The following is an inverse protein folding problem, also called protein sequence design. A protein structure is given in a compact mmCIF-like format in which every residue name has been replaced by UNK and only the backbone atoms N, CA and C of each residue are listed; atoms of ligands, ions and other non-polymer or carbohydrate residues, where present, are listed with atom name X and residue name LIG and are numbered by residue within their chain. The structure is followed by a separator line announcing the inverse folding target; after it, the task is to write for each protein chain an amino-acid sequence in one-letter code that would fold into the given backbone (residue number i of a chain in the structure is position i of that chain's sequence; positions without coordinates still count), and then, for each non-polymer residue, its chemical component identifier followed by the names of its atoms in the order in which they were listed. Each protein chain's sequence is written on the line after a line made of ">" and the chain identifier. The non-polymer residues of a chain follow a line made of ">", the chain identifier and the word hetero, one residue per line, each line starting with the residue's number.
data_IF_956965568590
#
_entry.id   IF_956965568590
#
_cell.length_a   1.000
_cell.length_b   1.000
_cell.length_c   1.000
_cell.angle_alpha   90.00
_cell.angle_beta   90.00
_cell.angle_gamma   90.00
#
_symmetry.space_group_name_H-M   'P 1'
#
loop_
_entity.id
_entity.type
_entity.pdbx_description
1 polymer ?
#
# COMPACT_ATOMS: atom_id res chain seq x y z
N UNK A 1 23.32 -1.47 9.29
CA UNK A 1 22.58 -2.55 9.36
C UNK A 1 21.27 -1.38 8.16
N UNK A 2 20.63 -1.63 7.58
CA UNK A 2 19.96 -0.14 6.99
C UNK A 2 18.31 -0.64 7.44
N UNK A 3 17.92 -0.42 8.16
CA UNK A 3 16.03 -0.55 8.36
C UNK A 3 15.60 0.00 7.17
N UNK A 4 14.23 -0.50 6.87
CA UNK A 4 13.32 -0.07 6.11
C UNK A 4 12.46 1.27 6.30
N UNK A 5 11.76 1.02 7.50
CA UNK A 5 11.20 1.72 8.13
C UNK A 5 12.27 2.05 9.67
N UNK A 6 13.23 3.12 10.10
CA UNK A 6 13.75 3.22 11.15
C UNK A 6 12.49 3.43 12.43
N UNK A 7 13.79 2.39 13.56
CA UNK A 7 12.39 2.76 14.67
C UNK A 7 11.35 1.85 14.44
N UNK A 8 11.17 1.25 13.31
CA UNK A 8 10.39 0.66 14.08
C UNK A 8 9.45 -0.86 14.71
N UNK A 9 8.90 -0.27 15.32
CA UNK A 9 8.41 -1.94 16.54
C UNK A 9 7.99 -3.11 16.34
N UNK A 10 8.81 -3.84 16.76
CA UNK A 10 8.80 -5.34 16.32
C UNK A 10 7.14 -6.08 16.45
N UNK A 11 6.26 -5.44 17.60
CA UNK A 11 5.50 -5.42 17.57
C UNK A 11 4.44 -4.68 16.45
N UNK A 12 4.36 -3.82 15.87
CA UNK A 12 3.93 -2.92 15.23
C UNK A 12 2.99 -3.61 14.16
N UNK A 13 2.37 -2.79 13.62
CA UNK A 13 1.58 -3.65 12.36
C UNK A 13 1.75 -3.02 11.09
N UNK A 14 1.75 -4.09 10.08
CA UNK A 14 2.21 -4.17 8.43
C UNK A 14 0.60 -4.48 7.40
N UNK A 15 -0.15 -3.50 7.59
CA UNK A 15 -1.47 -3.28 6.66
C UNK A 15 -0.61 -3.34 4.91
N UNK A 16 -1.47 -4.37 4.34
CA UNK A 16 -1.73 -4.46 2.81
C UNK A 16 -2.75 -4.74 1.83
N UNK A 17 -3.13 -3.56 1.78
CA UNK A 17 -4.13 -3.17 0.88
C UNK A 17 -3.80 -3.90 -0.17
N UNK A 18 -4.74 -4.89 -1.31
CA UNK A 18 -4.84 -4.90 -2.62
C UNK A 18 -6.15 -4.03 -3.33
N UNK A 19 -5.38 -2.98 -4.02
CA UNK A 19 -6.31 -2.47 -5.23
C UNK A 19 -6.15 -2.86 -6.42
N UNK A 20 -7.21 -3.09 -6.70
CA UNK A 20 -7.88 -3.26 -8.18
C UNK A 20 -8.29 -2.82 -9.17
N UNK A 21 -7.44 -2.35 -10.13
CA UNK A 21 -8.05 -0.95 -11.00
C UNK A 21 -9.26 -1.68 -11.70
N UNK A 22 -10.49 -1.31 -11.78
CA UNK A 22 -12.04 -1.36 -12.49
C UNK A 22 -11.48 -0.55 -13.94
N UNK A 23 -12.18 -1.46 -15.47
CA UNK A 23 -11.56 -1.00 -16.36
C UNK A 23 -11.79 0.70 -16.96
N UNK A 24 -12.49 1.34 -16.23
CA UNK A 24 -13.00 2.48 -16.25
C UNK A 24 -12.01 3.51 -15.68
N UNK A 25 -11.30 3.07 -15.07
CA UNK A 25 -9.99 3.51 -14.46
C UNK A 25 -8.46 3.41 -14.78
N UNK A 26 -7.83 4.68 -14.93
CA UNK A 26 -6.43 4.79 -14.98
C UNK A 26 -5.10 4.72 -13.76
N UNK A 27 -4.11 4.45 -14.26
CA UNK A 27 -2.93 4.41 -13.49
C UNK A 27 -3.06 5.76 -12.87
N UNK A 28 -3.28 6.72 -13.66
CA UNK A 28 -2.54 7.98 -13.32
C UNK A 28 -4.11 8.38 -12.17
N UNK A 29 -5.43 8.27 -12.69
CA UNK A 29 -5.80 8.25 -11.52
C UNK A 29 -5.87 7.73 -10.44
N UNK A 30 -5.40 6.18 -10.59
CA UNK A 30 -4.34 5.59 -8.88
C UNK A 30 -3.78 6.60 -8.43
N UNK A 31 -2.55 7.19 -9.09
CA UNK A 31 -1.56 7.74 -8.46
C UNK A 31 -2.42 9.02 -7.57
N UNK A 32 -3.70 9.87 -8.58
CA UNK A 32 -3.75 10.94 -7.98
C UNK A 32 -4.21 10.50 -6.76
N UNK A 33 -5.20 9.61 -6.39
CA UNK A 33 -5.90 8.93 -5.31
C UNK A 33 -5.32 8.86 -4.28
N UNK A 34 -3.90 8.15 -4.46
CA UNK A 34 -3.33 7.36 -3.68
C UNK A 34 -2.55 8.67 -3.45
N UNK A 35 -2.22 9.78 -3.81
CA UNK A 35 -0.97 10.75 -3.53
C UNK A 35 -1.68 11.73 -2.08
N UNK A 36 -3.61 11.91 -2.59
CA UNK A 36 -4.74 12.59 -1.36
C UNK A 36 -4.54 11.61 -0.37
N UNK A 37 -4.37 10.32 -0.45
CA UNK A 37 -4.48 9.39 0.93
C UNK A 37 -3.32 9.71 1.64
N UNK A 38 -1.58 9.54 0.94
CA UNK A 38 -0.91 9.53 1.64
C UNK A 38 -0.95 10.91 2.29
N UNK A 39 -1.08 12.23 1.41
CA UNK A 39 -0.95 13.82 2.27
C UNK A 39 -2.00 13.54 3.16
N UNK A 40 -3.39 13.21 3.74
CA UNK A 40 -4.11 12.82 4.64
C UNK A 40 -3.73 11.95 5.95
N UNK A 41 -2.93 10.73 5.43
CA UNK A 41 -3.01 9.72 6.80
C UNK A 41 -1.47 10.53 7.25
N UNK A 42 -0.55 11.27 6.33
CA UNK A 42 0.85 11.90 6.96
C UNK A 42 0.30 13.53 7.90
N UNK A 43 -0.83 13.72 7.42
CA UNK A 43 -1.40 15.27 8.06
C UNK A 43 -1.75 15.16 8.99
N UNK A 44 -2.61 14.54 9.24
CA UNK A 44 -3.80 14.03 10.12
C UNK A 44 -3.33 12.87 11.31
N UNK A 45 -2.52 11.76 10.90
CA UNK A 45 -2.43 10.73 11.95
C UNK A 45 -1.06 10.30 12.05
N UNK A 46 -0.20 11.01 11.44
CA UNK A 46 1.44 10.75 12.00
C UNK A 46 1.86 11.11 13.21
N UNK A 47 0.94 11.81 14.36
CA UNK A 47 0.76 11.61 16.04
C UNK A 47 0.33 10.89 16.53
N UNK A 48 -0.78 9.88 15.71
CA UNK A 48 -1.81 8.88 16.41
C UNK A 48 -1.49 7.80 15.83
N UNK A 49 -0.36 6.96 14.72
CA UNK A 49 0.10 5.59 14.94
C UNK A 49 0.53 5.72 13.88
N UNK A 50 0.64 6.17 12.66
CA UNK A 50 0.90 6.20 10.97
C UNK A 50 2.49 6.45 11.41
N UNK A 51 3.48 5.15 11.25
CA UNK A 51 5.04 5.74 10.87
C UNK A 51 5.25 5.40 9.41
N UNK A 52 4.90 4.85 8.48
CA UNK A 52 5.40 5.26 7.46
C UNK A 52 4.28 4.29 6.20
N UNK A 53 4.43 4.20 4.85
CA UNK A 53 4.18 3.27 4.00
C UNK A 53 4.54 3.73 2.50
N UNK A 54 4.26 2.70 1.71
CA UNK A 54 4.63 3.01 0.57
C UNK A 54 3.40 2.14 -0.31
N UNK A 55 3.75 2.93 -1.59
CA UNK A 55 2.55 1.95 -3.24
C UNK A 55 3.50 1.71 -4.04
N UNK A 56 3.14 0.06 -4.07
CA UNK A 56 3.88 -0.64 -5.11
C UNK A 56 2.69 -1.19 -6.30
N UNK A 57 3.25 -0.91 -7.33
CA UNK A 57 2.16 -0.92 -8.93
C UNK A 57 2.93 -2.28 -9.47
N UNK A 58 1.97 -3.27 -9.19
CA UNK A 58 2.50 -4.62 -10.60
C UNK A 58 2.72 -4.31 -11.93
N UNK A 59 4.17 -4.04 -12.15
CA UNK A 59 5.01 -4.27 -13.23
C UNK A 59 4.62 -5.41 -14.02
N UNK A 60 3.94 -6.46 -13.72
CA UNK A 60 3.30 -7.86 -14.74
C UNK A 60 4.77 -9.01 -14.80
N UNK A 61 5.71 -8.44 -14.46
CA UNK A 61 6.81 -9.30 -14.01
C UNK A 61 6.62 -10.37 -13.36
N UNK A 62 6.56 -11.76 -13.67
CA UNK A 62 6.69 -12.84 -12.26
C UNK A 62 8.21 -13.65 -12.54
N UNK A 63 8.44 -13.74 -11.43
CA UNK A 63 10.01 -14.30 -11.85
C UNK A 63 9.56 -15.94 -11.47
N UNK A 64 10.57 -16.59 -13.10
CA UNK A 64 10.14 -18.35 -13.17
C UNK A 64 10.70 -18.37 -12.25
N UNK A 65 12.07 -18.05 -11.39
CA UNK A 65 12.79 -18.72 -10.47
C UNK A 65 12.20 -19.12 -8.87
N UNK A 66 11.38 -17.84 -8.76
CA UNK A 66 11.25 -17.47 -7.67
C UNK A 66 9.56 -17.73 -7.41
N UNK A 67 8.57 -18.09 -8.19
CA UNK A 67 7.30 -18.38 -8.50
C UNK A 67 6.41 -19.70 -8.87
N UNK A 68 7.45 -20.47 -10.01
CA UNK A 68 7.07 -21.72 -10.24
C UNK A 68 7.89 -22.22 -11.07
N UNK A 69 8.55 -23.82 -10.93
CA UNK A 69 9.64 -24.38 -11.50
C UNK A 69 9.16 -23.79 -13.48
N UNK A 70 9.67 -23.03 -14.13
CA UNK A 70 10.18 -23.33 -15.09
C UNK A 70 8.66 -22.41 -16.35
N UNK A 71 7.96 -21.92 -15.99
CA UNK A 71 6.80 -21.38 -16.51
C UNK A 71 7.47 -19.46 -16.98
N UNK A 72 7.39 -19.19 -18.02
CA UNK A 72 7.36 -17.73 -18.03
C UNK A 72 5.42 -17.53 -18.28
N UNK A 73 5.01 -17.12 -17.11
CA UNK A 73 3.84 -16.35 -16.92
C UNK A 73 3.78 -14.72 -17.22
N UNK A 74 3.07 -13.89 -17.37
CA UNK A 74 2.74 -13.03 -17.76
C UNK A 74 1.33 -12.70 -16.97
N UNK A 75 1.48 -11.64 -15.57
CA UNK A 75 0.13 -11.40 -14.74
C UNK A 75 -0.60 -10.75 -15.81
N UNK A 76 -2.17 -11.11 -16.01
CA UNK A 76 -3.40 -10.49 -16.66
C UNK A 76 -3.37 -9.41 -15.76
N UNK A 77 -2.76 -8.92 -14.39
CA UNK A 77 -3.01 -7.87 -13.42
C UNK A 77 -1.83 -6.94 -13.63
N UNK A 78 -0.60 -7.06 -14.85
CA UNK A 78 -0.36 -5.72 -15.58
C UNK A 78 -0.42 -4.34 -15.10
N UNK A 79 0.03 -3.79 -14.79
CA UNK A 79 -0.81 -2.11 -14.54
C UNK A 79 -1.64 -2.05 -14.13
N UNK A 80 -2.47 -2.94 -13.27
CA UNK A 80 -4.09 -2.82 -12.47
C UNK A 80 -4.20 -2.93 -11.71
N UNK A 81 -3.12 -3.66 -10.41
CA UNK A 81 -2.52 -3.55 -9.39
C UNK A 81 -2.10 -3.23 -8.89
N UNK A 82 -2.21 -2.75 -7.71
CA UNK A 82 -1.38 -1.78 -6.64
C UNK A 82 -1.24 -2.21 -5.19
N UNK A 83 -0.50 -2.60 -4.45
CA UNK A 83 0.02 -2.81 -2.60
C UNK A 83 -0.15 -1.58 -2.51
N UNK A 84 -0.71 -1.41 -1.48
CA UNK A 84 -0.61 -0.13 -0.90
C UNK A 84 -0.27 -0.68 1.05
N UNK A 85 0.97 -0.66 1.14
CA UNK A 85 1.81 -1.14 2.66
C UNK A 85 1.96 0.20 3.41
N UNK A 86 1.22 0.14 4.67
CA UNK A 86 1.30 1.21 5.53
C UNK A 86 1.99 0.48 7.01
N UNK A 87 2.25 1.40 7.78
CA UNK A 87 3.17 0.75 9.28
C UNK A 87 2.42 1.46 10.07
N UNK A 88 2.00 0.73 10.85
CA UNK A 88 1.22 1.04 12.60
C UNK A 88 2.01 0.81 13.56
N UNK A 89 1.74 1.88 14.65
CA UNK A 89 1.77 1.01 15.85
C UNK A 89 1.32 0.09 16.34
N UNK A 90 -0.12 0.17 16.16
CA UNK A 90 -0.95 -0.97 16.05
C UNK A 90 -2.59 -0.80 15.13
N UNK A 91 -3.11 -1.78 15.29
CA UNK A 91 -4.12 -2.30 14.22
C UNK A 91 -5.19 -1.33 14.50
N UNK A 92 -5.33 -0.86 15.77
CA UNK A 92 -6.38 -0.34 16.60
C UNK A 92 -6.40 1.03 16.08
N UNK A 93 -5.33 1.79 15.64
CA UNK A 93 -4.92 3.45 15.37
C UNK A 93 -5.37 3.52 14.32
N UNK A 94 -4.98 2.36 12.93
CA UNK A 94 -4.93 1.88 11.71
C UNK A 94 -6.88 1.97 11.52
N UNK A 95 -7.06 1.23 12.03
CA UNK A 95 -9.11 0.95 12.02
C UNK A 95 -9.37 2.56 12.54
N UNK A 96 -9.20 3.20 13.55
CA UNK A 96 -9.53 4.82 13.56
C UNK A 96 -8.91 5.89 12.75
N UNK A 97 -8.22 5.67 12.27
CA UNK A 97 -7.25 6.60 10.82
C UNK A 97 -8.88 6.53 9.46
N UNK A 98 -9.40 5.57 9.09
CA UNK A 98 -10.57 5.32 8.70
C UNK A 98 -12.06 6.03 9.07
N UNK A 99 -12.09 6.14 10.21
CA UNK A 99 -13.15 7.37 11.14
C UNK A 99 -13.43 8.24 10.60
N UNK A 100 -11.84 8.78 10.16
CA UNK A 100 -12.21 10.54 9.84
C UNK A 100 -12.91 11.17 8.85
N UNK A 101 -13.69 12.20 9.31
CA UNK A 101 -14.31 12.59 7.90
C UNK A 101 -13.20 13.38 6.84
N UNK A 102 -12.45 13.07 6.85
CA UNK A 102 -11.29 13.24 5.81
C UNK A 102 -11.23 12.20 5.22
N UNK A 103 -11.21 11.03 5.63
CA UNK A 103 -10.71 9.16 5.01
C UNK A 103 -12.12 9.06 3.81
N UNK A 104 -12.91 9.84 3.54
CA UNK A 104 -14.38 9.42 3.02
C UNK A 104 -13.69 8.77 1.71
N UNK A 105 -14.57 7.98 0.96
CA UNK A 105 -14.43 7.14 -0.32
C UNK A 105 -14.75 8.30 -1.68
#
# INVERSE_FOLDING_TARGET
>A
MAELIHGFSSDGVVTINRVILKPEYSVDDLQERVAMLCENVKTYHSDTGFVGGFVALNTGSISNEGSSIGQAVASPLKNKEALIVTFWRSFEEHEQSHRSKTFQP
#
